data_IF_252364669847
#
_entry.id   IF_252364669847
#
_cell.length_a   1.000
_cell.length_b   1.000
_cell.length_c   1.000
_cell.angle_alpha   90.00
_cell.angle_beta   90.00
_cell.angle_gamma   90.00
#
_symmetry.space_group_name_H-M   'P 1'
#
loop_
_entity.id
_entity.type
_entity.pdbx_description
1 polymer ?
#
# COMPACT_ATOMS: atom_id res chain seq x y z
N UNK A 1 41.86 -37.34 -33.35
CA UNK A 1 41.20 -35.82 -33.63
C UNK A 1 39.95 -36.11 -32.75
N UNK A 2 38.85 -36.90 -32.72
CA UNK A 2 38.06 -36.98 -32.39
C UNK A 2 38.24 -37.30 -30.60
N UNK A 3 38.88 -37.49 -29.70
CA UNK A 3 38.94 -38.34 -28.54
C UNK A 3 39.25 -37.12 -28.10
N UNK A 4 39.94 -35.63 -28.09
CA UNK A 4 39.48 -34.79 -27.27
C UNK A 4 38.67 -34.07 -27.38
N UNK A 5 37.96 -33.29 -28.37
CA UNK A 5 37.01 -32.78 -27.92
C UNK A 5 35.77 -33.75 -27.24
N UNK A 6 35.53 -34.66 -27.27
CA UNK A 6 34.58 -35.74 -26.22
C UNK A 6 35.38 -35.19 -24.73
N UNK A 7 36.42 -35.14 -24.66
CA UNK A 7 36.79 -34.97 -23.07
C UNK A 7 36.71 -33.20 -22.81
N UNK A 8 36.70 -32.28 -23.46
CA UNK A 8 36.77 -31.02 -23.70
C UNK A 8 34.82 -31.00 -23.54
N UNK A 9 33.97 -31.41 -23.78
CA UNK A 9 32.70 -31.11 -23.63
C UNK A 9 32.35 -31.69 -22.66
N UNK A 10 33.22 -32.65 -22.21
CA UNK A 10 32.28 -33.13 -20.45
C UNK A 10 32.35 -32.51 -19.57
N UNK A 11 34.02 -31.65 -19.49
CA UNK A 11 34.86 -30.94 -18.40
C UNK A 11 33.15 -29.67 -18.87
N UNK A 12 33.11 -29.24 -19.80
CA UNK A 12 32.38 -27.84 -20.34
C UNK A 12 31.06 -28.21 -19.24
N UNK A 13 30.39 -29.28 -19.50
CA UNK A 13 29.23 -30.05 -19.05
C UNK A 13 29.15 -29.98 -17.63
N UNK A 14 30.37 -31.00 -17.26
CA UNK A 14 30.61 -30.56 -15.69
C UNK A 14 30.72 -29.19 -14.82
N UNK A 15 31.48 -28.16 -15.34
CA UNK A 15 31.43 -26.51 -14.71
C UNK A 15 30.13 -26.65 -15.04
N UNK A 16 29.53 -26.80 -15.89
CA UNK A 16 27.79 -26.13 -16.47
C UNK A 16 27.26 -26.69 -15.11
N UNK A 17 27.32 -27.67 -14.98
CA UNK A 17 26.15 -28.40 -14.01
C UNK A 17 26.46 -27.42 -12.49
N UNK A 18 27.80 -27.46 -12.21
CA UNK A 18 28.67 -27.64 -10.91
C UNK A 18 27.88 -25.96 -10.41
N UNK A 19 27.81 -24.78 -11.43
CA UNK A 19 27.80 -23.65 -11.28
C UNK A 19 26.67 -23.62 -11.74
N UNK A 20 25.38 -24.16 -12.05
CA UNK A 20 24.10 -24.18 -12.23
C UNK A 20 23.78 -24.80 -10.51
N UNK A 21 24.03 -25.77 -9.96
CA UNK A 21 24.16 -26.19 -8.84
C UNK A 21 24.67 -25.00 -7.51
N UNK A 22 25.72 -24.14 -7.89
CA UNK A 22 25.90 -23.06 -6.81
C UNK A 22 25.32 -22.02 -7.27
N UNK A 23 24.56 -21.84 -7.85
CA UNK A 23 23.43 -20.37 -8.35
C UNK A 23 22.35 -21.07 -7.59
N UNK A 24 21.83 -22.13 -7.80
CA UNK A 24 20.34 -22.61 -6.95
C UNK A 24 20.79 -22.33 -5.92
N UNK A 25 22.00 -22.87 -5.16
CA UNK A 25 22.16 -23.07 -3.68
C UNK A 25 22.08 -21.03 -3.24
N UNK A 26 22.66 -20.61 -3.97
CA UNK A 26 22.95 -18.95 -3.38
C UNK A 26 21.70 -18.26 -3.99
N UNK A 27 20.73 -18.94 -4.48
CA UNK A 27 18.77 -18.29 -4.65
C UNK A 27 18.43 -19.20 -3.44
N UNK A 28 18.38 -20.27 -2.92
CA UNK A 28 17.95 -20.82 -1.91
C UNK A 28 18.04 -20.09 -0.58
N UNK A 29 19.34 -19.69 -0.56
CA UNK A 29 20.10 -18.90 0.40
C UNK A 29 19.53 -17.36 0.59
N UNK A 30 19.30 -16.46 -1.02
CA UNK A 30 19.00 -15.48 -0.74
C UNK A 30 17.33 -15.54 -0.28
N UNK A 31 16.88 -16.70 -0.69
CA UNK A 31 15.23 -16.67 -0.18
C UNK A 31 14.87 -16.46 1.36
N UNK A 32 15.99 -17.27 2.00
CA UNK A 32 15.74 -17.44 3.14
C UNK A 32 16.17 -16.43 4.22
N UNK A 33 17.29 -15.30 3.73
CA UNK A 33 17.49 -14.01 4.13
C UNK A 33 16.28 -12.84 3.84
N UNK A 34 15.52 -13.28 2.73
CA UNK A 34 14.12 -12.29 2.96
C UNK A 34 13.15 -12.58 3.53
N UNK A 35 12.99 -13.91 4.59
CA UNK A 35 11.97 -14.48 4.94
C UNK A 35 12.77 -14.21 6.83
N UNK A 36 14.15 -14.18 7.29
CA UNK A 36 14.58 -14.19 8.49
C UNK A 36 14.56 -12.67 9.19
N UNK A 37 14.08 -11.80 8.43
CA UNK A 37 14.02 -10.37 8.99
C UNK A 37 12.84 -9.19 8.96
N UNK A 38 12.04 -9.80 9.75
CA UNK A 38 10.96 -8.57 10.96
C UNK A 38 9.73 -9.99 11.45
N UNK A 39 10.64 -10.39 12.38
CA UNK A 39 9.48 -10.61 13.68
C UNK A 39 10.70 -9.62 15.08
N UNK A 40 9.44 -8.57 15.39
CA UNK A 40 10.36 -7.57 16.31
C UNK A 40 10.36 -6.01 16.23
N UNK A 41 9.49 -5.16 14.87
CA UNK A 41 9.07 -4.06 14.80
C UNK A 41 7.73 -4.13 13.92
N UNK A 42 7.05 -3.54 15.08
CA UNK A 42 5.23 -3.31 14.69
C UNK A 42 5.63 -1.68 13.46
N UNK A 43 6.27 -2.59 12.03
CA UNK A 43 6.45 -1.71 10.79
C UNK A 43 4.99 -1.07 11.23
N UNK A 44 4.32 0.28 10.60
CA UNK A 44 3.68 0.99 10.83
C UNK A 44 2.69 0.50 9.52
N UNK A 45 3.39 0.47 8.40
CA UNK A 45 2.83 0.28 6.95
C UNK A 45 2.43 -1.21 6.91
N UNK A 46 3.32 -2.21 8.01
CA UNK A 46 2.65 -3.91 7.82
C UNK A 46 1.08 -3.58 8.47
N UNK A 47 1.06 -2.75 9.49
CA UNK A 47 -0.54 -2.89 10.42
C UNK A 47 -1.42 -2.23 9.29
N UNK A 48 -0.72 -1.27 8.65
CA UNK A 48 -1.74 -0.75 7.63
C UNK A 48 -2.26 -1.67 6.51
N UNK A 49 -1.61 -2.33 6.20
CA UNK A 49 -1.57 -3.51 4.83
C UNK A 49 -2.61 -4.58 5.48
N UNK A 50 -3.03 -4.98 6.77
CA UNK A 50 -3.25 -5.82 7.36
C UNK A 50 -4.59 -5.47 7.90
N UNK A 51 -4.91 -4.05 8.17
CA UNK A 51 -5.96 -3.31 8.09
C UNK A 51 -6.85 -3.51 7.07
N UNK A 52 -6.18 -3.14 5.92
CA UNK A 52 -6.47 -2.82 4.49
C UNK A 52 -7.42 -4.27 4.01
N UNK A 53 -6.49 -5.42 4.56
CA UNK A 53 -6.81 -6.89 4.07
C UNK A 53 -8.45 -7.22 4.80
N UNK A 54 -8.27 -7.13 5.89
CA UNK A 54 -9.52 -6.77 6.91
C UNK A 54 -10.82 -6.25 6.29
N UNK A 55 -10.26 -5.05 6.05
CA UNK A 55 -11.40 -4.18 5.56
C UNK A 55 -12.15 -4.87 4.11
N UNK A 56 -11.24 -4.92 3.02
CA UNK A 56 -11.28 -5.91 1.93
C UNK A 56 -12.54 -7.02 1.98
N UNK A 57 -12.02 -7.81 3.15
CA UNK A 57 -12.73 -8.79 3.69
C UNK A 57 -14.13 -8.52 3.98
N UNK A 58 -14.32 -7.47 4.77
CA UNK A 58 -15.95 -7.17 5.42
C UNK A 58 -16.52 -6.41 4.17
N UNK A 59 -15.96 -5.44 3.29
CA UNK A 59 -16.95 -5.03 2.55
C UNK A 59 -17.26 -5.57 0.87
N UNK A 60 -16.35 -7.03 0.83
CA UNK A 60 -16.64 -8.00 0.06
C UNK A 60 -15.49 -7.58 -1.29
N UNK A 61 -14.45 -8.98 -0.89
CA UNK A 61 -13.50 -9.05 -2.09
C UNK A 61 -13.61 -8.73 -3.46
N UNK A 62 -15.05 -8.93 -4.27
CA UNK A 62 -14.80 -8.55 -5.74
C UNK A 62 -15.93 -7.58 -5.61
N UNK A 63 -16.38 -6.48 -5.04
CA UNK A 63 -17.43 -5.66 -5.11
C UNK A 63 -16.88 -4.09 -5.96
N UNK A 64 -16.01 -3.91 -5.30
CA UNK A 64 -14.72 -3.10 -6.34
C UNK A 64 -13.41 -3.56 -6.99
N UNK A 65 -12.85 -3.12 -7.94
CA UNK A 65 -11.33 -3.42 -8.17
C UNK A 65 -10.30 -2.92 -7.12
N UNK A 66 -9.94 -4.19 -6.69
CA UNK A 66 -8.93 -4.21 -5.16
C UNK A 66 -7.82 -3.23 -5.12
N UNK A 67 -7.14 -3.28 -6.35
CA UNK A 67 -5.44 -2.10 -6.45
C UNK A 67 -6.00 -0.49 -6.75
N UNK A 68 -7.72 -0.17 -6.87
CA UNK A 68 -8.04 0.77 -6.68
C UNK A 68 -8.55 1.16 -5.80
N UNK A 69 -9.21 0.50 -4.53
CA UNK A 69 -9.40 0.45 -3.36
C UNK A 69 -8.50 0.49 -2.12
N UNK A 70 -7.88 -0.32 -2.55
CA UNK A 70 -6.18 -0.35 -2.04
C UNK A 70 -5.42 1.11 -1.77
N UNK A 71 -5.28 1.64 -3.14
CA UNK A 71 -4.60 2.87 -3.06
C UNK A 71 -5.53 4.35 -2.47
N UNK A 72 -6.92 3.77 -3.04
CA UNK A 72 -7.46 5.07 -2.09
C UNK A 72 -7.38 5.09 -0.89
N UNK A 73 -7.76 3.97 -0.67
CA UNK A 73 -7.88 3.63 1.18
C UNK A 73 -6.21 4.41 1.67
N UNK A 74 -4.98 3.80 1.22
CA UNK A 74 -3.77 4.95 1.25
C UNK A 74 -3.78 5.81 1.73
N UNK A 75 -4.76 6.49 0.54
CA UNK A 75 -4.53 8.26 0.26
C UNK A 75 -5.69 8.60 1.34
N UNK A 76 -7.09 8.12 1.51
CA UNK A 76 -7.81 8.18 2.64
C UNK A 76 -6.70 8.38 4.06
N UNK A 77 -6.34 7.16 4.39
CA UNK A 77 -5.76 7.14 5.33
C UNK A 77 -4.60 8.19 5.62
N UNK A 78 -3.46 8.17 5.09
CA UNK A 78 -2.76 9.46 4.59
C UNK A 78 -2.68 10.72 4.75
N UNK A 79 -4.22 11.03 4.67
CA UNK A 79 -4.79 12.37 4.79
C UNK A 79 -5.06 12.77 6.18
N UNK A 80 -5.86 11.96 6.83
CA UNK A 80 -6.14 12.30 8.06
C UNK A 80 -5.24 11.66 9.02
N UNK A 81 -4.40 10.55 8.64
CA UNK A 81 -3.24 10.91 9.10
C UNK A 81 -2.62 12.05 9.42
N UNK A 82 -2.16 13.00 8.13
CA UNK A 82 -1.83 14.27 8.73
C UNK A 82 -2.23 15.20 9.13
N UNK A 83 -3.88 15.52 9.18
CA UNK A 83 -4.74 16.24 9.87
C UNK A 83 -4.39 15.99 11.52
N UNK A 84 -4.63 14.72 11.77
CA UNK A 84 -4.24 14.49 13.05
C UNK A 84 -3.08 14.98 13.66
N UNK A 85 -2.22 15.24 12.83
CA UNK A 85 -0.52 15.17 13.46
C UNK A 85 -0.17 17.27 12.77
N UNK A 86 -1.35 17.62 12.17
CA UNK A 86 -1.39 18.89 12.02
C UNK A 86 -2.50 19.68 12.40
N UNK A 87 -3.11 20.22 13.42
CA UNK A 87 -4.62 20.54 13.86
C UNK A 87 -4.56 22.11 13.21
N UNK A 88 -4.01 22.82 13.16
CA UNK A 88 -4.14 23.95 11.92
C UNK A 88 -4.33 23.27 10.47
N UNK A 89 -3.92 22.54 10.52
CA UNK A 89 -4.41 22.14 8.14
C UNK A 89 -5.76 21.42 8.62
N UNK A 90 -5.95 20.81 9.94
CA UNK A 90 -7.35 20.32 10.20
C UNK A 90 -8.43 21.27 10.78
N UNK A 91 -7.96 22.74 11.43
CA UNK A 91 -9.01 23.86 11.30
C UNK A 91 -9.52 24.09 10.01
N UNK A 92 -8.15 24.21 9.28
CA UNK A 92 -8.38 25.03 8.02
C UNK A 92 -9.63 23.53 7.23
N UNK A 93 -9.58 22.27 7.49
CA UNK A 93 -10.31 21.22 6.34
C UNK A 93 -11.66 21.78 7.74
N UNK A 94 -11.92 21.30 8.80
CA UNK A 94 -13.21 21.08 9.74
C UNK A 94 -13.45 22.68 10.25
N UNK A 95 -12.45 24.14 9.85
CA UNK A 95 -13.46 25.16 10.90
C UNK A 95 -13.14 24.52 12.57
N UNK A 96 -12.76 23.20 13.31
CA UNK A 96 -12.14 22.88 13.92
C UNK A 96 -11.11 21.91 14.54
N UNK A 97 -10.88 21.77 15.94
CA UNK A 97 -9.57 20.70 15.90
C UNK A 97 -10.31 18.90 15.31
N UNK A 98 -9.55 18.13 14.69
CA UNK A 98 -9.70 17.15 14.81
C UNK A 98 -9.73 16.25 15.62
N UNK A 99 -10.70 15.30 16.22
CA UNK A 99 -10.76 14.21 17.46
C UNK A 99 -9.30 13.28 17.05
N UNK A 100 -8.27 12.98 17.83
CA UNK A 100 -7.28 12.30 17.12
C UNK A 100 -7.25 10.42 17.12
N UNK A 101 -8.64 9.72 16.78
CA UNK A 101 -8.36 8.59 16.60
C UNK A 101 -9.32 8.17 15.43
N UNK A 102 -9.33 9.03 14.36
CA UNK A 102 -10.04 8.70 13.02
C UNK A 102 -9.33 7.97 12.01
N UNK A 103 -7.62 7.83 12.10
CA UNK A 103 -7.10 7.11 10.90
C UNK A 103 -6.99 5.98 11.78
N UNK A 104 -7.18 5.42 12.78
CA UNK A 104 -7.38 4.07 12.69
C UNK A 104 -8.45 3.08 12.22
N UNK A 105 -9.65 3.80 11.68
CA UNK A 105 -10.88 3.02 11.31
C UNK A 105 -10.75 3.56 9.77
N UNK A 106 -10.53 2.98 9.29
CA UNK A 106 -10.54 2.99 7.23
C UNK A 106 -12.23 3.53 7.05
N UNK A 107 -12.65 2.76 7.82
CA UNK A 107 -14.58 3.35 7.08
C UNK A 107 -14.54 4.68 7.52
N UNK A 108 -13.90 5.47 8.72
CA UNK A 108 -14.18 6.73 8.81
C UNK A 108 -13.15 7.70 8.11
N UNK A 109 -12.19 7.09 7.52
CA UNK A 109 -11.22 7.66 6.22
C UNK A 109 -11.81 7.81 5.45
N UNK A 110 -12.77 6.83 5.18
CA UNK A 110 -13.13 7.11 3.68
C UNK A 110 -14.37 8.42 3.82
N UNK A 111 -15.23 8.00 5.15
CA UNK A 111 -16.48 9.07 5.21
C UNK A 111 -15.68 10.31 5.06
N UNK A 112 -14.81 10.34 6.03
CA UNK A 112 -14.08 12.08 6.17
C UNK A 112 -13.71 12.33 5.11
N UNK A 113 -13.01 11.61 4.27
CA UNK A 113 -12.49 12.40 2.94
C UNK A 113 -13.36 13.13 1.65
N UNK A 114 -14.63 11.58 2.09
CA UNK A 114 -15.44 11.71 1.00
C UNK A 114 -16.37 13.14 1.17
N UNK A 115 -16.78 13.39 2.39
CA UNK A 115 -17.30 14.51 2.66
C UNK A 115 -16.57 15.81 2.82
N UNK A 116 -15.47 15.71 2.75
CA UNK A 116 -14.45 16.92 2.97
C UNK A 116 -13.54 17.38 1.55
N UNK A 117 -13.92 16.50 0.33
CA UNK A 117 -13.06 16.63 -0.81
C UNK A 117 -12.62 17.48 -0.84
N UNK A 118 -13.69 18.82 -1.32
CA UNK A 118 -13.37 20.12 -1.94
C UNK A 118 -12.39 21.09 -1.25
N UNK A 119 -12.85 20.70 0.23
CA UNK A 119 -11.38 21.55 1.39
C UNK A 119 -10.21 20.88 1.19
N UNK A 120 -10.05 19.55 1.21
CA UNK A 120 -8.93 18.60 1.14
C UNK A 120 -8.24 19.55 0.33
N UNK A 121 -9.02 19.46 -1.59
CA UNK A 121 -8.12 19.76 -2.36
C UNK A 121 -7.45 21.17 -2.78
N UNK A 122 -8.58 22.11 -1.88
CA UNK A 122 -8.48 23.41 -1.71
C UNK A 122 -6.83 23.62 -0.49
N UNK A 123 -6.97 23.09 0.44
CA UNK A 123 -5.90 22.85 1.53
C UNK A 123 -4.44 22.41 0.50
N UNK A 124 -5.01 21.10 -0.29
CA UNK A 124 -3.48 20.99 -0.82
C UNK A 124 -3.15 21.24 -1.71
N UNK A 125 -3.98 22.41 -2.13
CA UNK A 125 -3.32 23.58 -3.59
C UNK A 125 -2.42 24.63 -2.90
N UNK A 126 -2.69 24.82 -1.87
CA UNK A 126 -2.05 26.26 -0.62
C UNK A 126 -1.00 25.62 0.12
N UNK A 127 -1.07 24.06 0.94
CA UNK A 127 -0.04 23.52 1.19
C UNK A 127 0.04 21.93 1.20
N UNK A 128 0.76 21.45 0.53
CA UNK A 128 0.78 20.38 -0.10
C UNK A 128 1.06 19.57 1.03
N UNK A 129 0.41 18.41 1.26
CA UNK A 129 0.56 17.61 2.48
C UNK A 129 1.85 16.81 2.94
N UNK A 130 1.95 16.05 1.45
CA UNK A 130 3.21 15.49 1.73
C UNK A 130 3.78 15.48 -0.39
N UNK A 131 4.97 15.53 -0.88
CA UNK A 131 5.71 15.79 -1.70
C UNK A 131 4.98 14.82 -2.77
N UNK A 132 4.31 13.01 -2.27
CA UNK A 132 4.18 12.00 -2.57
C UNK A 132 2.46 12.44 -3.33
N UNK A 133 1.81 13.41 -2.10
CA UNK A 133 0.44 13.24 -2.36
C UNK A 133 -0.47 14.13 -3.81
N UNK A 134 -0.96 13.04 -4.43
CA UNK A 134 -1.59 12.88 -5.69
C UNK A 134 -3.27 13.34 -5.30
N UNK A 135 -4.06 14.92 -5.49
CA UNK A 135 -4.43 15.34 -5.72
C UNK A 135 -6.08 14.17 -6.34
N UNK A 136 -7.04 13.71 -5.66
CA UNK A 136 -7.66 12.90 -6.51
C UNK A 136 -8.65 13.62 -7.96
N UNK A 137 -8.67 13.15 -8.85
CA UNK A 137 -9.31 13.14 -10.25
C UNK A 137 -10.70 12.78 -10.21
N UNK A 138 -11.56 12.94 -11.05
CA UNK A 138 -12.81 13.28 -10.84
C UNK A 138 -13.41 11.98 -10.80
N UNK A 139 -12.81 11.12 -11.71
CA UNK A 139 -13.24 9.54 -11.97
C UNK A 139 -12.88 8.64 -10.41
N UNK A 140 -11.88 9.06 -9.92
CA UNK A 140 -11.50 8.52 -8.06
C UNK A 140 -12.26 9.19 -7.07
N UNK A 141 -12.80 10.75 -7.44
CA UNK A 141 -13.43 11.26 -6.24
C UNK A 141 -15.32 10.77 -6.84
N UNK A 142 -15.89 10.14 -7.77
CA UNK A 142 -16.69 9.33 -7.83
C UNK A 142 -16.42 8.27 -7.17
N UNK A 143 -15.42 7.26 -7.61
CA UNK A 143 -15.49 5.58 -6.95
C UNK A 143 -15.05 6.24 -5.09
N UNK A 144 -14.45 7.10 -4.63
CA UNK A 144 -14.79 7.01 -3.60
C UNK A 144 -16.13 8.04 -2.65
N UNK A 145 -16.98 8.15 -3.40
CA UNK A 145 -18.06 8.46 -3.14
C UNK A 145 -19.14 7.33 -2.95
N UNK A 146 -19.00 6.11 -3.97
CA UNK A 146 -19.62 5.07 -4.43
C UNK A 146 -18.79 3.59 -3.50
N UNK A 147 -17.94 4.16 -3.26
CA UNK A 147 -17.37 3.06 -1.85
C UNK A 147 -17.74 3.73 -0.68
N UNK A 148 -17.96 4.64 -0.01
CA UNK A 148 -18.37 5.46 1.17
C UNK A 148 -19.82 5.00 1.16
N UNK A 149 -20.65 4.92 -0.14
CA UNK A 149 -22.11 4.51 -0.21
C UNK A 149 -22.37 3.60 0.15
N UNK A 150 -21.52 2.72 -0.41
CA UNK A 150 -21.44 0.90 0.26
C UNK A 150 -21.29 0.56 1.19
N UNK A 151 -19.96 1.42 1.62
CA UNK A 151 -19.44 0.91 3.55
C UNK A 151 -21.02 1.48 4.18
N UNK A 152 -21.15 2.32 4.10
CA UNK A 152 -22.04 3.04 4.94
C UNK A 152 -23.61 2.15 4.69
N UNK A 153 -23.83 1.46 4.01
CA UNK A 153 -24.52 0.32 3.68
C UNK A 153 -24.72 -0.78 4.52
N UNK A 154 -23.33 -1.24 4.71
CA UNK A 154 -22.72 -2.79 4.77
C UNK A 154 -22.49 -2.28 6.41
N UNK A 155 -22.46 -1.57 7.15
CA UNK A 155 -21.98 -1.24 8.59
C UNK A 155 -23.20 -0.65 9.28
#
# INVERSE_FOLDING_TARGET
IRSKFQCELDRVVINSIRSAQNISQSFSHSIQLCDEESESSTDPDSVLLSRIDTFLERIGKYVFPQTEVVELLRRCYGIVRHLENSPEDATTVLGAAMNGTQSADLSKCIEFVANNLAAIHALHSHRPFTSSFKPFSSEEAQFLSDLNAHVSSTL
#
